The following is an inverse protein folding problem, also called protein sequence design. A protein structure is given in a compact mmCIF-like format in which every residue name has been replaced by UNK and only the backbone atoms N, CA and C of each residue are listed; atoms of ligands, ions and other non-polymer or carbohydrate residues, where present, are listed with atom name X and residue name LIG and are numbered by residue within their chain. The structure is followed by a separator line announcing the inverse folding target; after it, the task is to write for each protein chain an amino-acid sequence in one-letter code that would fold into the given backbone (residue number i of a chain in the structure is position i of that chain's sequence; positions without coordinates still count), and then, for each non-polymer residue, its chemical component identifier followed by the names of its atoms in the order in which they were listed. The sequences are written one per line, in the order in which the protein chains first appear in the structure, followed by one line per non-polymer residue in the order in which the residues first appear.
data_IF_237064143391
#
_entry.id   IF_237064143391
#
_cell.length_a   1.000
_cell.length_b   1.000
_cell.length_c   1.000
_cell.angle_alpha   90.00
_cell.angle_beta   90.00
_cell.angle_gamma   90.00
#
_symmetry.space_group_name_H-M   'P 1'
#
loop_
_entity.id
_entity.type
_entity.pdbx_description
1 polymer ?
#
# COMPACT_ATOMS: atom_id res chain seq x y z
N UNK A 1 17.00 18.15 8.92
CA UNK A 1 17.25 16.84 8.20
C UNK A 1 16.19 16.11 7.86
N UNK A 2 16.13 16.09 6.70
CA UNK A 2 14.50 14.48 6.72
C UNK A 2 15.86 13.53 6.04
N UNK A 3 15.03 12.28 6.21
CA UNK A 3 15.32 10.88 6.28
C UNK A 3 14.36 10.31 4.94
N UNK A 4 14.83 9.94 3.86
CA UNK A 4 13.83 9.63 3.34
C UNK A 4 14.31 7.95 3.47
N UNK A 5 12.74 6.63 3.60
CA UNK A 5 12.76 5.48 3.06
C UNK A 5 11.94 5.02 1.65
N UNK A 6 12.86 4.67 1.04
CA UNK A 6 11.94 3.95 -0.23
C UNK A 6 11.89 2.66 0.14
N UNK A 7 11.29 1.75 -0.22
CA UNK A 7 11.21 0.52 -0.43
C UNK A 7 10.82 -0.32 -1.70
N UNK A 8 10.94 -0.98 -2.00
CA UNK A 8 10.60 -1.75 -3.56
C UNK A 8 10.07 -3.15 -3.31
N UNK A 9 8.79 -3.60 -3.36
CA UNK A 9 8.70 -4.69 -3.18
C UNK A 9 7.35 -5.26 -3.92
N UNK A 10 7.45 -6.24 -4.19
CA UNK A 10 5.79 -7.00 -4.63
C UNK A 10 4.73 -7.34 -3.53
N UNK A 11 4.90 -7.43 -2.68
CA UNK A 11 4.05 -7.54 -1.41
C UNK A 11 3.42 -6.78 -0.90
N UNK A 12 2.55 -6.34 -1.66
CA UNK A 12 1.99 -5.58 -0.92
C UNK A 12 1.19 -5.32 0.19
N UNK A 13 1.31 -6.20 1.30
CA UNK A 13 0.97 -6.32 2.66
C UNK A 13 1.92 -5.01 3.53
N UNK A 14 3.09 -5.00 3.00
CA UNK A 14 4.27 -4.32 3.38
C UNK A 14 3.65 -2.64 3.39
N UNK A 15 3.43 -2.65 1.95
CA UNK A 15 3.26 -1.06 1.32
C UNK A 15 1.99 -0.60 2.50
N UNK A 16 1.43 -1.21 2.44
CA UNK A 16 -0.20 -1.39 3.45
C UNK A 16 0.36 -0.64 4.96
N UNK A 17 0.89 -1.56 5.79
CA UNK A 17 1.72 -1.57 7.14
C UNK A 17 2.59 -0.38 7.20
N UNK A 18 3.79 0.00 6.17
CA UNK A 18 4.35 1.01 6.54
C UNK A 18 4.08 2.33 6.64
N UNK A 19 2.80 2.74 6.56
CA UNK A 19 2.47 4.11 6.76
C UNK A 19 3.30 5.07 6.00
N UNK A 20 2.88 4.52 4.93
CA UNK A 20 3.59 5.59 3.47
C UNK A 20 2.88 6.59 3.32
N UNK A 21 3.33 7.96 3.17
CA UNK A 21 3.28 8.78 2.92
C UNK A 21 2.84 8.92 1.27
N UNK A 22 3.74 8.30 0.43
CA UNK A 22 3.60 8.21 -0.89
C UNK A 22 3.58 6.69 -2.01
N UNK A 23 2.82 6.25 -2.49
CA UNK A 23 3.21 4.95 -2.99
C UNK A 23 3.49 5.13 -4.48
N UNK A 24 4.22 4.17 -5.33
CA UNK A 24 4.57 4.74 -6.69
C UNK A 24 4.50 2.77 -6.67
N UNK A 25 2.81 3.00 -7.83
CA UNK A 25 2.06 1.39 -8.56
C UNK A 25 3.27 1.57 -9.95
N UNK A 26 4.12 0.26 -10.02
CA UNK A 26 4.73 0.00 -11.37
C UNK A 26 4.11 -0.96 -12.27
N UNK A 27 3.66 -0.28 -13.55
CA UNK A 27 2.75 -1.44 -14.19
C UNK A 27 3.61 -2.00 -15.32
N UNK A 28 3.60 -3.05 -15.59
CA UNK A 28 4.46 -3.57 -16.95
C UNK A 28 3.55 -3.95 -17.91
N UNK A 29 3.33 -3.63 -19.22
CA UNK A 29 2.20 -3.53 -20.25
C UNK A 29 3.71 -4.50 -21.27
N UNK A 30 3.97 -5.86 -21.05
CA UNK A 30 4.70 -6.40 -21.82
C UNK A 30 6.45 -5.58 -22.11
N UNK A 31 6.40 -4.77 -22.96
CA UNK A 31 7.84 -4.05 -22.75
C UNK A 31 7.55 -2.74 -22.19
N UNK A 32 6.61 -2.15 -22.03
CA UNK A 32 6.18 -0.95 -21.22
C UNK A 32 6.02 -0.53 -20.12
N UNK A 33 7.10 0.20 -19.24
CA UNK A 33 7.06 0.09 -17.67
C UNK A 33 5.93 1.71 -18.04
N UNK A 34 5.11 1.57 -16.70
CA UNK A 34 4.54 2.77 -16.33
C UNK A 34 4.31 2.89 -15.07
N UNK A 35 4.05 4.06 -14.61
CA UNK A 35 4.27 4.49 -12.97
C UNK A 35 2.94 5.20 -12.76
N UNK A 36 2.24 5.00 -11.67
CA UNK A 36 1.39 6.09 -10.84
C UNK A 36 1.29 6.12 -9.52
N UNK A 37 1.44 7.36 -9.13
CA UNK A 37 1.84 7.73 -7.73
C UNK A 37 0.75 8.59 -6.79
N UNK A 38 0.61 8.10 -5.62
CA UNK A 38 -0.01 9.20 -4.80
C UNK A 38 -0.03 8.62 -3.23
N UNK A 39 -1.26 9.20 -2.08
CA UNK A 39 -1.09 8.46 -1.12
C UNK A 39 -2.26 6.97 -1.18
N UNK A 40 -1.89 6.01 -0.08
CA UNK A 40 -2.67 5.15 0.26
C UNK A 40 -4.19 5.32 0.42
N UNK A 41 -4.58 6.93 1.00
CA UNK A 41 -5.83 7.10 0.23
C UNK A 41 -6.39 7.86 -1.07
N UNK A 42 -5.62 7.63 -1.78
CA UNK A 42 -6.20 8.02 -2.82
C UNK A 42 -7.39 6.94 -3.73
N UNK A 43 -8.36 6.88 -3.91
CA UNK A 43 -8.98 6.14 -4.68
C UNK A 43 -10.31 6.91 -5.76
N UNK A 44 -10.25 5.74 -6.63
CA UNK A 44 -10.90 6.30 -8.03
C UNK A 44 -11.45 4.96 -8.47
N UNK A 45 -12.06 5.33 -9.24
CA UNK A 45 -12.53 4.01 -10.26
C UNK A 45 -13.02 5.08 -11.97
N UNK A 46 -12.49 4.82 -12.95
CA UNK A 46 -12.88 5.21 -14.10
C UNK A 46 -13.17 4.26 -14.86
N UNK A 47 -14.55 3.86 -14.79
CA UNK A 47 -14.43 2.85 -16.46
C UNK A 47 -14.41 3.54 -17.63
N UNK A 48 -14.68 4.47 -17.88
CA UNK A 48 -14.34 5.39 -19.42
C UNK A 48 -12.57 4.88 -19.27
N UNK A 49 -12.16 4.46 -19.06
CA UNK A 49 -10.55 4.50 -19.22
C UNK A 49 -9.70 2.96 -19.23
N UNK A 50 -9.19 2.50 -20.80
CA UNK A 50 -8.76 1.18 -20.82
C UNK A 50 -7.45 1.14 -19.95
N UNK A 51 -6.99 2.31 -19.95
CA UNK A 51 -5.59 2.04 -19.54
C UNK A 51 -5.72 1.40 -17.75
N UNK A 52 -4.80 0.11 -17.95
CA UNK A 52 -5.00 0.04 -16.05
C UNK A 52 -3.97 0.77 -14.98
N UNK A 53 -3.11 1.42 -15.33
CA UNK A 53 -3.15 2.14 -14.65
C UNK A 53 -4.15 3.27 -13.86
N UNK A 54 -4.22 3.81 -14.86
CA UNK A 54 -5.19 5.53 -15.00
C UNK A 54 -6.34 4.97 -14.28
N UNK A 55 -6.77 3.77 -14.84
CA UNK A 55 -8.56 3.85 -14.61
C UNK A 55 -9.00 3.96 -13.08
N UNK A 56 -7.76 3.79 -12.47
CA UNK A 56 -7.92 3.16 -10.44
C UNK A 56 -7.14 3.91 -9.96
N UNK A 57 -7.70 4.27 -8.69
CA UNK A 57 -6.77 5.00 -7.61
C UNK A 57 -5.68 3.88 -6.98
N UNK A 58 -4.68 4.59 -5.87
CA UNK A 58 -3.77 3.85 -5.48
C UNK A 58 -4.30 2.66 -5.02
N UNK A 59 -5.08 3.07 -3.52
CA UNK A 59 -5.92 2.21 -2.98
C UNK A 59 -6.55 1.06 -3.95
N UNK A 60 -7.00 1.06 -4.50
CA UNK A 60 -7.75 0.48 -5.66
C UNK A 60 -6.07 -0.74 -6.08
N UNK A 61 -5.08 -0.47 -6.08
CA UNK A 61 -4.46 -0.68 -7.12
C UNK A 61 -3.49 -1.83 -5.91
N UNK A 62 -3.66 -1.65 -4.64
CA UNK A 62 -2.84 -2.34 -3.75
C UNK A 62 -3.58 -2.99 -3.80
N UNK A 63 -4.77 -3.20 -3.35
CA UNK A 63 -6.16 -4.14 -3.05
C UNK A 63 -6.34 -4.88 -4.03
N UNK A 64 -5.67 -4.92 -5.36
CA UNK A 64 -5.49 -6.00 -6.21
C UNK A 64 -4.54 -6.44 -6.12
N UNK A 65 -3.33 -6.19 -5.30
CA UNK A 65 -2.23 -6.97 -4.92
C UNK A 65 -2.53 -7.65 -3.49
N UNK A 66 -3.00 -7.26 -2.64
CA UNK A 66 -3.18 -7.60 -1.43
C UNK A 66 -4.01 -9.72 -2.03
N UNK A 67 -3.53 -10.26 -0.95
CA UNK A 67 -3.75 -11.33 -0.48
C UNK A 67 -5.16 -11.25 0.38
N UNK A 68 -6.21 -11.08 -0.06
CA UNK A 68 -7.69 -10.50 0.54
C UNK A 68 -8.34 -9.64 -0.03
N UNK A 69 -7.49 -9.00 -0.96
CA UNK A 69 -8.25 -7.46 -0.96
C UNK A 69 -8.89 -6.25 -0.24
N UNK A 70 -10.33 -5.64 -0.79
CA UNK A 70 -10.48 -4.69 0.03
C UNK A 70 -10.74 -5.39 1.73
N UNK A 71 -10.88 -6.44 2.14
CA UNK A 71 -11.26 -7.37 3.41
C UNK A 71 -10.17 -6.86 4.21
N UNK A 72 -8.90 -6.88 3.34
CA UNK A 72 -7.28 -7.06 3.67
C UNK A 72 -7.51 -5.44 4.58
N UNK A 73 -7.27 -4.38 3.59
CA UNK A 73 -7.35 -2.87 4.51
C UNK A 73 -8.58 -2.38 5.50
N UNK A 74 -9.68 -2.71 5.57
CA UNK A 74 -10.19 -3.00 6.44
C UNK A 74 -10.07 -3.55 7.75
N UNK A 75 -9.11 -4.35 8.08
CA UNK A 75 -8.67 -5.37 9.54
C UNK A 75 -7.52 -4.02 9.85
N UNK A 76 -6.71 -3.39 9.48
CA UNK A 76 -5.45 -2.86 9.99
C UNK A 76 -6.34 -1.74 11.28
N UNK A 77 -7.57 -1.52 11.43
CA UNK A 77 -7.98 -0.83 12.67
C UNK A 77 -8.24 -1.63 13.91
N UNK A 78 -8.02 -3.43 13.73
CA UNK A 78 -7.95 -4.26 14.57
C UNK A 78 -6.46 -4.09 15.49
N UNK A 79 -5.75 -2.94 15.56
CA UNK A 79 -4.45 -3.08 16.48
C UNK A 79 -4.85 -4.25 17.71
N UNK A 80 -4.41 -5.43 17.19
CA UNK A 80 -4.19 -6.46 18.60
C UNK A 80 -2.84 -5.21 19.54
N UNK A 81 -3.59 -4.61 20.84
CA UNK A 81 -2.55 -4.17 21.46
C UNK A 81 -2.12 -5.48 22.41
N UNK A 82 -0.75 -6.27 21.76
CA UNK A 82 0.04 -7.26 22.36
C UNK A 82 0.40 -5.94 23.74
N UNK A 83 0.10 -6.36 25.05
CA UNK A 83 0.56 -5.66 26.18
C UNK A 83 1.98 -6.82 25.90
N UNK A 84 3.00 -6.38 25.76
CA UNK A 84 4.56 -6.33 25.96
C UNK A 84 4.75 -6.55 27.85
N UNK A 85 4.50 -7.66 28.10
CA UNK A 85 4.46 -8.02 29.67
C UNK A 85 6.35 -7.06 29.90
N UNK A 86 6.81 -5.78 30.53
CA UNK A 86 7.92 -5.47 30.88
C UNK A 86 8.31 -6.06 31.35
N UNK A 87 9.69 -7.01 31.17
CA UNK A 87 10.30 -8.04 31.95
C UNK A 87 11.33 -7.02 32.69
N UNK A 88 11.64 -7.72 33.99
CA UNK A 88 12.20 -6.92 34.97
C UNK A 88 13.67 -5.93 34.54
N UNK A 89 14.19 -5.81 33.20
CA UNK A 89 15.54 -5.02 33.11
C UNK A 89 15.20 -3.98 32.11
N UNK A 90 14.59 -3.73 31.84
CA UNK A 90 14.24 -2.04 31.32
C UNK A 90 14.08 -1.05 32.64
N UNK A 91 14.86 -0.01 32.70
CA UNK A 91 15.41 0.74 33.76
C UNK A 91 14.93 1.92 32.93
#
# INVERSE_FOLDING_TARGET
MFCLIIIATHNANLVVNADAEQVIVAGNNGELLSYVSGSLENTFKNRSLTDSLLKQGIREHVCDILEGGERAFGKGERKVWIKINKGPYFK
#
